data_IF_871955579755
#
_entry.id   IF_871955579755
#
_cell.length_a   1.000
_cell.length_b   1.000
_cell.length_c   1.000
_cell.angle_alpha   90.00
_cell.angle_beta   90.00
_cell.angle_gamma   90.00
#
_symmetry.space_group_name_H-M   'P 1'
#
loop_
_entity.id
_entity.type
_entity.pdbx_description
1 polymer ?
#
# COMPACT_ATOMS: atom_id res chain seq x y z
N UNK A 1 -10.71 23.11 3.11
CA UNK A 1 -10.07 21.29 3.10
C UNK A 1 -10.66 20.65 1.96
N UNK A 2 -12.12 20.22 2.05
CA UNK A 2 -12.60 19.64 1.13
C UNK A 2 -12.54 20.16 -0.37
N UNK A 3 -12.56 21.30 -0.71
CA UNK A 3 -12.56 22.11 -1.69
C UNK A 3 -10.99 21.97 -2.46
N UNK A 4 -9.90 21.37 -1.59
CA UNK A 4 -8.22 21.07 -1.90
C UNK A 4 -8.19 19.44 -2.66
N UNK A 5 -8.85 18.67 -1.58
CA UNK A 5 -8.96 17.33 -2.01
C UNK A 5 -9.58 17.00 -3.24
N UNK A 6 -10.50 17.65 -3.88
CA UNK A 6 -11.28 17.98 -4.85
C UNK A 6 -10.27 17.99 -5.78
N UNK A 7 -9.69 19.36 -5.77
CA UNK A 7 -8.84 19.95 -6.76
C UNK A 7 -7.68 19.15 -6.99
N UNK A 8 -6.67 18.61 -5.54
CA UNK A 8 -5.74 17.20 -6.00
C UNK A 8 -6.55 16.34 -6.67
N UNK A 9 -7.25 15.75 -6.27
CA UNK A 9 -8.21 14.68 -7.09
C UNK A 9 -8.64 14.74 -8.31
N UNK A 10 -9.20 16.04 -8.86
CA UNK A 10 -8.52 16.37 -10.80
C UNK A 10 -7.62 16.75 -11.75
N UNK A 11 -6.65 16.70 -10.46
CA UNK A 11 -5.64 17.02 -10.82
C UNK A 11 -4.71 15.48 -11.02
N UNK A 12 -5.00 14.34 -10.04
CA UNK A 12 -4.39 13.46 -10.28
C UNK A 12 -5.13 12.46 -11.61
N UNK A 13 -6.23 12.85 -11.72
CA UNK A 13 -7.20 12.32 -12.68
C UNK A 13 -6.28 12.83 -14.43
N UNK A 14 -6.41 14.15 -14.39
CA UNK A 14 -5.83 14.65 -15.61
C UNK A 14 -4.24 14.28 -15.52
N UNK A 15 -3.25 13.95 -14.65
CA UNK A 15 -2.37 13.87 -15.15
C UNK A 15 -2.37 12.58 -15.35
N UNK A 16 -2.66 11.45 -15.08
CA UNK A 16 -2.84 9.87 -15.58
C UNK A 16 -3.39 10.01 -16.93
N UNK A 17 -3.95 10.51 -16.95
CA UNK A 17 -4.97 11.12 -18.75
C UNK A 17 -3.45 11.32 -19.16
N UNK A 18 -2.82 12.40 -19.04
CA UNK A 18 -1.60 12.78 -19.63
C UNK A 18 -0.48 11.67 -19.47
N UNK A 19 -0.11 10.77 -18.78
CA UNK A 19 0.54 9.90 -18.72
C UNK A 19 0.48 8.79 -19.42
N UNK A 20 -0.74 8.84 -20.32
CA UNK A 20 -0.79 7.41 -21.20
C UNK A 20 0.06 7.72 -22.61
N UNK A 21 0.24 9.00 -23.12
CA UNK A 21 0.47 9.55 -24.18
C UNK A 21 2.28 10.03 -24.25
N UNK A 22 2.93 9.31 -25.10
CA UNK A 22 4.30 10.15 -25.01
C UNK A 22 4.54 11.51 -25.00
N UNK A 23 3.58 12.21 -26.01
CA UNK A 23 3.92 13.68 -25.96
C UNK A 23 3.13 14.32 -25.09
N UNK A 24 2.70 13.92 -24.05
CA UNK A 24 2.28 14.36 -22.89
C UNK A 24 2.72 13.95 -21.24
N UNK A 25 3.48 13.05 -21.34
CA UNK A 25 3.78 12.58 -20.04
C UNK A 25 4.74 12.85 -19.52
N UNK A 26 5.58 13.63 -19.84
CA UNK A 26 6.44 14.63 -18.35
C UNK A 26 5.43 15.77 -17.81
N UNK A 27 4.37 16.23 -18.79
CA UNK A 27 3.57 17.44 -18.66
C UNK A 27 2.39 16.33 -17.16
N UNK A 28 2.05 15.09 -17.64
CA UNK A 28 1.03 14.54 -16.45
C UNK A 28 1.72 14.95 -15.33
N UNK A 29 3.03 14.40 -15.52
CA UNK A 29 3.80 13.59 -13.81
C UNK A 29 3.52 14.95 -13.48
N UNK A 30 4.32 16.28 -13.90
CA UNK A 30 4.18 17.30 -13.22
C UNK A 30 2.93 18.02 -12.40
N UNK A 31 1.66 17.56 -13.14
CA UNK A 31 0.33 17.77 -13.14
C UNK A 31 -0.24 16.86 -11.56
N UNK A 32 0.37 15.47 -11.70
CA UNK A 32 -0.19 14.75 -10.43
C UNK A 32 0.83 15.51 -9.46
N UNK A 33 2.23 15.57 -9.58
CA UNK A 33 2.94 16.03 -8.43
C UNK A 33 2.42 17.10 -7.82
N UNK A 34 1.67 18.40 -8.50
CA UNK A 34 1.01 19.25 -8.17
C UNK A 34 0.01 18.53 -7.25
N UNK A 35 -0.63 17.73 -7.93
CA UNK A 35 -2.00 17.27 -7.31
C UNK A 35 -1.40 16.52 -5.53
N UNK A 36 -0.23 15.97 -5.54
CA UNK A 36 0.19 15.47 -4.05
C UNK A 36 0.71 16.73 -3.25
N UNK A 37 1.41 17.71 -4.08
CA UNK A 37 1.82 19.21 -3.12
C UNK A 37 0.41 19.26 -2.54
N UNK A 38 -0.40 19.70 -3.03
CA UNK A 38 -1.71 20.01 -2.46
C UNK A 38 -2.35 19.20 -1.70
N UNK A 39 -2.70 18.14 -1.94
CA UNK A 39 -3.39 17.38 -1.07
C UNK A 39 -2.47 17.64 0.70
N UNK A 40 -1.39 17.18 0.30
CA UNK A 40 -0.26 17.19 2.07
C UNK A 40 -0.38 18.59 2.25
N UNK A 41 -0.76 20.02 1.69
CA UNK A 41 -0.54 20.76 2.21
C UNK A 41 -1.87 20.95 2.86
N UNK A 42 -2.61 20.25 2.07
CA UNK A 42 -4.38 20.55 2.71
C UNK A 42 -4.43 19.59 3.85
N UNK A 43 -3.57 18.29 4.37
CA UNK A 43 -3.38 17.58 5.26
C UNK A 43 -3.05 18.43 6.34
N UNK A 44 -1.86 18.99 6.21
CA UNK A 44 -0.55 19.56 6.94
C UNK A 44 -1.26 20.56 7.30
N UNK A 45 -2.65 21.32 6.71
CA UNK A 45 -3.23 22.69 7.54
C UNK A 45 -4.37 22.04 8.31
N UNK A 46 -4.81 20.86 8.79
CA UNK A 46 -5.59 20.10 8.99
C UNK A 46 -5.50 21.15 10.47
N UNK A 47 -6.81 20.83 11.05
CA UNK A 47 -6.30 21.26 13.26
C UNK A 47 -6.33 20.09 13.95
N UNK A 48 -6.43 18.90 13.74
CA UNK A 48 -6.29 17.91 13.97
C UNK A 48 -4.46 17.07 14.31
N UNK A 49 -3.96 18.13 14.21
CA UNK A 49 -2.65 17.34 14.35
C UNK A 49 -1.56 17.67 15.59
N UNK A 50 -1.21 16.30 15.95
CA UNK A 50 -1.03 15.92 17.32
C UNK A 50 0.33 16.37 17.33
N UNK A 51 1.24 15.81 17.07
CA UNK A 51 2.76 16.48 16.38
C UNK A 51 2.95 16.74 15.60
N UNK A 52 3.96 17.99 15.11
CA UNK A 52 4.38 18.35 14.30
C UNK A 52 5.60 17.62 13.73
N UNK A 53 6.48 17.15 15.14
CA UNK A 53 7.64 16.97 14.46
C UNK A 53 7.56 15.47 14.34
N UNK A 54 6.83 14.89 14.45
CA UNK A 54 6.98 13.13 14.14
C UNK A 54 6.16 13.03 12.54
N UNK A 55 5.20 14.42 12.27
CA UNK A 55 5.27 14.08 10.96
C UNK A 55 6.21 14.72 9.79
N UNK A 56 6.69 15.94 10.43
CA UNK A 56 8.52 16.52 9.62
C UNK A 56 9.23 15.28 9.66
N UNK A 57 9.57 14.70 10.98
CA UNK A 57 10.71 14.03 11.19
C UNK A 57 10.76 12.60 9.80
N UNK A 58 9.07 12.00 10.08
CA UNK A 58 8.81 11.27 9.14
C UNK A 58 8.69 11.08 7.90
N UNK A 59 8.07 12.50 7.38
CA UNK A 59 7.90 13.35 5.53
C UNK A 59 9.84 13.15 5.11
N UNK A 60 10.27 14.38 5.87
CA UNK A 60 12.11 14.13 5.76
C UNK A 60 12.65 12.84 5.15
N UNK A 61 12.50 11.90 6.73
CA UNK A 61 13.04 10.47 6.42
C UNK A 61 12.72 9.94 5.10
N UNK A 62 11.01 9.65 4.96
CA UNK A 62 10.75 8.99 3.71
C UNK A 62 11.27 9.47 2.60
N UNK A 63 10.88 11.15 2.41
CA UNK A 63 10.97 11.27 0.90
C UNK A 63 12.54 11.53 1.27
N UNK A 64 13.74 11.36 2.15
CA UNK A 64 14.80 11.21 2.05
C UNK A 64 15.36 9.94 1.08
N UNK A 65 15.18 9.21 1.77
CA UNK A 65 14.89 7.87 1.22
C UNK A 65 14.63 7.51 -0.25
N UNK A 66 13.40 7.91 -0.65
CA UNK A 66 12.61 7.75 -2.06
C UNK A 66 13.07 8.42 -2.88
N UNK A 67 14.13 9.73 -2.73
CA UNK A 67 14.81 10.93 -3.50
C UNK A 67 15.70 9.93 -3.81
N UNK A 68 16.56 9.73 -3.03
CA UNK A 68 17.98 8.48 -2.91
C UNK A 68 17.66 7.63 -3.63
N UNK A 69 17.03 6.75 -3.66
CA UNK A 69 16.76 5.32 -4.54
C UNK A 69 16.50 5.76 -5.44
N UNK A 70 14.86 6.66 -5.93
CA UNK A 70 14.75 7.20 -7.11
C UNK A 70 15.86 7.71 -8.05
N UNK A 71 16.90 8.42 -7.37
CA UNK A 71 17.84 9.44 -8.28
C UNK A 71 19.04 7.99 -8.58
N UNK A 72 19.38 7.19 -7.75
CA UNK A 72 20.49 6.36 -7.87
C UNK A 72 20.80 5.07 -8.63
N UNK A 73 19.40 4.19 -8.38
CA UNK A 73 19.29 3.36 -9.32
C UNK A 73 19.24 3.26 -10.48
N UNK A 74 19.99 2.13 -11.62
CA UNK A 74 20.28 1.97 -12.31
C UNK A 74 19.02 1.85 -13.39
N UNK A 75 18.68 2.18 -14.51
CA UNK A 75 17.79 2.74 -15.46
C UNK A 75 16.75 0.86 -15.94
N UNK A 76 17.79 -0.61 -15.69
CA UNK A 76 17.84 -1.75 -15.96
C UNK A 76 17.13 -2.21 -14.59
N UNK A 77 17.22 -1.55 -13.59
CA UNK A 77 16.97 -2.27 -12.09
C UNK A 77 15.54 -1.30 -12.15
N UNK A 78 14.82 -0.72 -13.25
CA UNK A 78 13.51 0.16 -12.43
C UNK A 78 12.45 -0.94 -12.31
N UNK A 79 12.07 -1.59 -12.43
CA UNK A 79 11.16 -3.33 -12.06
C UNK A 79 10.64 -3.17 -10.72
N UNK A 80 11.95 -3.38 -10.00
CA UNK A 80 11.83 -3.98 -8.61
C UNK A 80 11.82 -2.92 -7.97
N UNK A 81 12.31 -1.44 -8.09
CA UNK A 81 12.53 -0.57 -7.38
C UNK A 81 10.84 0.12 -7.93
N UNK A 82 10.14 0.09 -8.57
CA UNK A 82 8.47 -0.01 -8.73
C UNK A 82 8.15 -1.02 -7.70
N UNK A 83 8.41 -2.35 -7.76
CA UNK A 83 8.05 -2.89 -7.23
C UNK A 83 8.08 -3.01 -5.44
N UNK A 84 9.29 -2.54 -4.92
CA UNK A 84 9.36 -2.17 -3.92
C UNK A 84 8.56 -1.00 -2.99
N UNK A 85 8.39 0.35 -3.96
CA UNK A 85 7.51 1.41 -4.09
C UNK A 85 6.41 0.96 -3.52
N UNK A 86 6.28 0.20 -4.16
CA UNK A 86 4.22 -0.11 -4.48
C UNK A 86 4.06 -1.25 -3.45
N UNK A 87 5.17 -1.83 -2.55
CA UNK A 87 4.99 -2.19 -1.23
C UNK A 87 5.02 -1.42 -0.12
N UNK A 88 6.37 -0.71 0.01
CA UNK A 88 5.92 0.71 0.75
C UNK A 88 4.57 1.32 1.30
N UNK A 89 3.76 1.43 -0.39
CA UNK A 89 2.70 2.13 -0.47
C UNK A 89 1.61 1.21 0.46
N UNK A 90 1.57 -0.06 -0.02
CA UNK A 90 0.91 -1.05 0.71
C UNK A 90 0.69 -1.20 2.09
N UNK A 91 2.32 -1.09 2.88
CA UNK A 91 2.44 -1.23 4.32
C UNK A 91 2.18 0.29 4.90
N UNK A 92 1.85 1.46 4.42
CA UNK A 92 1.08 2.44 4.80
C UNK A 92 0.24 2.17 5.36
N UNK A 93 -0.79 1.92 3.80
CA UNK A 93 -2.02 1.01 4.29
C UNK A 93 -2.40 0.53 5.18
N UNK A 94 -1.50 -0.93 5.33
CA UNK A 94 -1.98 -1.73 6.18
C UNK A 94 -2.22 -1.39 7.64
N UNK A 95 -0.79 -0.77 7.68
CA UNK A 95 -0.43 0.03 9.09
C UNK A 95 -1.40 1.45 9.72
N UNK A 96 -2.06 2.38 8.92
CA UNK A 96 -2.97 3.44 8.94
C UNK A 96 -3.99 2.41 9.19
N UNK A 97 -4.66 1.52 8.34
CA UNK A 97 -6.10 1.21 8.82
C UNK A 97 -5.60 0.30 10.14
N UNK A 98 -5.04 -0.47 10.73
CA UNK A 98 -5.17 -0.89 11.65
C UNK A 98 -5.03 0.01 13.20
N UNK A 99 -4.19 0.67 13.02
CA UNK A 99 -4.32 1.52 14.09
C UNK A 99 -5.33 2.58 14.16
N UNK A 100 -6.33 3.28 12.51
CA UNK A 100 -7.62 3.38 12.72
C UNK A 100 -8.90 2.92 13.35
N UNK A 101 -8.79 0.90 13.08
CA UNK A 101 -9.45 0.29 13.64
C UNK A 101 -9.40 0.40 15.58
N UNK A 102 -8.01 0.51 15.82
CA UNK A 102 -7.73 0.17 17.17
C UNK A 102 -8.31 1.84 17.85
N UNK A 103 -8.42 3.05 17.02
CA UNK A 103 -8.52 4.18 17.63
C UNK A 103 -10.31 4.49 17.91
N UNK A 104 -10.84 3.74 17.19
CA UNK A 104 -12.15 3.35 17.20
C UNK A 104 -13.11 2.46 16.50
N UNK A 105 -12.65 1.61 17.56
CA UNK A 105 -13.60 -0.26 17.85
C UNK A 105 -14.66 -0.14 17.37
N UNK A 106 -15.25 1.38 18.01
CA UNK A 106 -16.95 1.33 17.94
C UNK A 106 -17.59 1.87 16.73
N UNK A 107 -16.76 2.26 15.80
CA UNK A 107 -17.26 2.84 13.97
C UNK A 107 -17.71 1.95 13.26
N UNK A 108 -18.51 2.81 12.96
CA UNK A 108 -19.65 2.56 12.01
C UNK A 108 -19.38 0.89 10.51
N UNK A 109 -20.27 0.74 10.00
CA UNK A 109 -19.45 -0.73 9.50
C UNK A 109 -18.91 -0.43 8.00
N UNK A 110 -19.27 1.07 7.87
CA UNK A 110 -18.40 1.74 6.36
C UNK A 110 -16.64 1.90 6.72
N UNK A 111 -16.44 2.05 8.10
CA UNK A 111 -14.98 2.00 8.58
C UNK A 111 -14.30 1.00 9.14
N UNK A 112 -15.45 0.34 9.53
CA UNK A 112 -14.44 -0.90 9.73
C UNK A 112 -14.41 -1.57 9.03
N UNK A 113 -15.01 -1.50 7.47
CA UNK A 113 -15.17 -2.50 6.19
C UNK A 113 -13.33 -1.55 5.74
N UNK A 114 -13.87 -0.39 5.37
CA UNK A 114 -12.05 0.42 5.17
C UNK A 114 -11.28 -0.10 5.38
N UNK A 115 -11.27 0.19 6.84
CA UNK A 115 -10.17 -0.64 7.83
C UNK A 115 -9.52 -2.23 7.43
N UNK A 116 -10.53 -2.93 7.31
CA UNK A 116 -10.08 -4.62 7.12
C UNK A 116 -9.53 -4.59 5.58
N UNK A 117 -10.10 -4.24 4.84
CA UNK A 117 -10.08 -4.16 3.54
C UNK A 117 -8.56 -3.60 2.96
N UNK A 118 -8.10 -2.18 3.47
CA UNK A 118 -7.04 -1.51 3.97
C UNK A 118 -5.97 -2.43 4.67
N UNK A 119 -6.14 -3.06 5.97
CA UNK A 119 -5.10 -3.71 6.35
C UNK A 119 -4.71 -5.02 5.90
N UNK A 120 -5.74 -5.87 4.77
CA UNK A 120 -5.93 -7.01 4.00
C UNK A 120 -5.13 -6.80 2.84
N UNK A 121 -5.06 -5.85 2.19
CA UNK A 121 -4.86 -5.53 0.70
C UNK A 121 -3.78 -4.81 0.64
N UNK A 122 -3.53 -3.79 1.95
CA UNK A 122 -2.10 -3.30 2.12
C UNK A 122 -0.90 -4.25 2.84
N UNK A 123 -0.89 -5.33 3.61
CA UNK A 123 -0.21 -6.46 4.08
C UNK A 123 -0.22 -7.54 2.72
N UNK A 124 -1.01 -8.04 2.11
CA UNK A 124 -0.74 -8.67 0.59
C UNK A 124 0.38 -8.41 -0.63
N UNK A 125 0.20 -6.75 -0.73
CA UNK A 125 0.84 -5.47 -1.74
C UNK A 125 2.39 -5.53 -0.90
N UNK A 126 2.66 -5.52 0.08
CA UNK A 126 3.91 -5.42 1.02
C UNK A 126 4.82 -6.64 1.02
N UNK A 127 4.06 -7.36 1.37
CA UNK A 127 4.89 -8.74 0.98
C UNK A 127 5.02 -9.58 -0.24
N UNK A 128 3.55 -9.40 -1.09
CA UNK A 128 4.30 -9.99 -2.71
C UNK A 128 5.02 -9.03 -3.31
N UNK A 129 5.46 -7.53 -3.33
CA UNK A 129 6.29 -6.85 -3.67
C UNK A 129 7.67 -7.10 -3.17
N UNK A 130 8.15 -7.85 -1.97
CA UNK A 130 8.72 -7.88 -1.05
C UNK A 130 9.50 -9.15 -1.89
N UNK A 131 8.63 -10.06 -2.00
CA UNK A 131 9.34 -11.31 -2.80
C UNK A 131 9.53 -10.78 -4.31
N UNK A 132 8.37 -10.09 -4.68
CA UNK A 132 9.06 -9.66 -6.27
C UNK A 132 9.96 -9.02 -6.28
N UNK A 133 10.52 -7.89 -5.29
CA UNK A 133 11.28 -7.44 -6.16
C UNK A 133 12.77 -8.64 -5.61
N UNK A 134 13.22 -9.31 -4.60
CA UNK A 134 14.17 -10.40 -4.13
C UNK A 134 14.17 -11.35 -5.75
N UNK A 135 13.04 -11.59 -5.99
CA UNK A 135 13.32 -12.54 -7.99
C UNK A 135 13.85 -11.40 -8.23
N UNK A 136 13.59 -9.98 -8.85
CA UNK A 136 13.83 -9.57 -9.76
C UNK A 136 15.21 -8.50 -9.49
N UNK A 137 15.84 -8.68 -8.55
CA UNK A 137 17.17 -8.86 -7.85
C UNK A 137 18.23 -9.39 -7.63
N UNK A 138 17.58 -10.81 -8.18
CA UNK A 138 18.12 -12.15 -7.92
C UNK A 138 18.62 -12.49 -6.47
N UNK A 139 18.41 -12.40 -5.64
CA UNK A 139 18.45 -12.23 -4.03
C UNK A 139 17.03 -14.20 -3.78
N UNK A 140 16.28 -13.88 -4.67
CA UNK A 140 15.34 -14.88 -4.53
C UNK A 140 15.61 -15.75 -5.98
N UNK A 141 15.09 -17.43 -6.22
CA UNK A 141 15.32 -17.78 -7.41
C UNK A 141 13.93 -17.09 -7.98
N UNK A 142 14.16 -16.69 -9.67
CA UNK A 142 13.40 -16.41 -10.29
C UNK A 142 12.55 -17.60 -11.10
N UNK A 143 13.02 -19.16 -11.05
CA UNK A 143 12.10 -20.19 -11.54
C UNK A 143 10.89 -19.98 -10.20
N UNK A 144 9.68 -20.53 -11.21
CA UNK A 144 8.31 -20.71 -9.87
C UNK A 144 8.80 -21.72 -8.87
N UNK A 145 8.46 -21.05 -7.82
CA UNK A 145 8.49 -22.10 -6.83
C UNK A 145 6.82 -22.47 -5.92
N UNK A 146 7.22 -23.75 -6.46
CA UNK A 146 5.40 -24.56 -6.18
C UNK A 146 5.99 -25.39 -4.84
N UNK A 147 4.76 -25.81 -4.10
CA UNK A 147 4.37 -26.94 -3.22
C UNK A 147 3.31 -27.38 -3.87
N UNK A 148 3.34 -29.11 -2.78
CA UNK A 148 1.92 -29.82 -3.04
C UNK A 148 0.63 -29.28 -2.62
N UNK A 149 -0.27 -28.66 -3.27
CA UNK A 149 -1.55 -28.25 -2.21
C UNK A 149 -1.45 -26.94 -2.22
N UNK A 150 -0.44 -26.00 -2.79
CA UNK A 150 -0.48 -24.21 -2.86
C UNK A 150 -1.91 -23.84 -3.27
N UNK A 151 -2.33 -24.01 -4.29
CA UNK A 151 -3.96 -23.42 -4.63
C UNK A 151 -4.99 -23.70 -3.31
N UNK A 152 -5.15 -24.66 -2.72
CA UNK A 152 -5.82 -25.35 -1.58
C UNK A 152 -5.20 -24.39 -0.12
N UNK A 153 -4.21 -24.36 0.41
CA UNK A 153 -3.58 -23.62 0.93
C UNK A 153 -3.78 -21.52 0.87
N UNK A 154 -3.69 -21.47 -0.31
CA UNK A 154 -4.35 -20.29 -0.71
C UNK A 154 -5.25 -19.63 -0.07
N UNK A 155 -6.06 -20.78 -1.18
CA UNK A 155 -8.00 -20.76 -0.52
C UNK A 155 -8.43 -20.65 0.87
N UNK A 156 -7.82 -21.39 1.74
CA UNK A 156 -8.02 -21.33 2.91
C UNK A 156 -7.78 -20.19 3.74
N UNK A 157 -6.61 -19.34 3.51
CA UNK A 157 -5.75 -18.33 4.05
C UNK A 157 -6.69 -17.51 3.42
N UNK A 158 -6.93 -16.66 2.26
CA UNK A 158 -7.89 -16.54 1.62
C UNK A 158 -9.46 -16.08 2.25
N UNK A 159 -10.12 -17.19 2.59
CA UNK A 159 -11.25 -17.28 3.31
C UNK A 159 -11.17 -17.16 4.79
N UNK A 160 -9.63 -17.20 5.27
CA UNK A 160 -9.43 -16.94 6.72
C UNK A 160 -9.67 -15.59 6.81
N UNK A 161 -9.42 -14.61 5.42
CA UNK A 161 -9.11 -13.31 5.52
C UNK A 161 -10.66 -12.85 5.59
N UNK A 162 -11.27 -13.28 4.82
CA UNK A 162 -12.56 -13.02 4.46
C UNK A 162 -13.56 -13.09 5.70
N UNK A 163 -12.84 -14.32 6.20
CA UNK A 163 -14.35 -14.43 7.37
C UNK A 163 -13.75 -13.73 8.93
N UNK A 164 -12.83 -13.26 8.74
CA UNK A 164 -11.81 -12.81 9.94
C UNK A 164 -12.19 -11.17 9.67
N UNK A 165 -12.29 -10.93 8.46
CA UNK A 165 -12.68 -9.39 8.43
C UNK A 165 -14.58 -9.07 7.99
N UNK A 166 -15.27 -10.34 7.90
CA UNK A 166 -16.55 -10.42 8.03
C UNK A 166 -17.05 -10.26 9.48
N UNK A 167 -16.17 -11.36 10.30
CA UNK A 167 -16.49 -10.85 11.93
C UNK A 167 -16.12 -9.76 12.65
N UNK A 168 -15.40 -8.77 12.07
CA UNK A 168 -14.83 -7.72 12.46
C UNK A 168 -15.40 -6.45 11.84
N UNK A 169 -16.02 -6.28 10.66
CA UNK A 169 -17.39 -5.85 10.63
C UNK A 169 -18.30 -6.00 11.05
N UNK A 170 -18.70 -7.01 10.99
CA UNK A 170 -19.80 -7.32 11.95
C UNK A 170 -20.22 -7.08 13.59
N UNK A 171 -19.00 -6.47 14.24
CA UNK A 171 -18.49 -5.93 15.12
C UNK A 171 -18.12 -7.43 16.48
N UNK A 172 -18.11 -8.62 15.61
CA UNK A 172 -18.03 -9.13 16.54
C UNK A 172 -16.37 -9.61 16.59
N UNK A 173 -15.36 -8.62 15.86
CA UNK A 173 -14.12 -8.96 15.82
C UNK A 173 -13.29 -7.67 17.13
N UNK A 174 -12.22 -7.89 17.55
CA UNK A 174 -11.82 -6.93 18.34
C UNK A 174 -10.26 -6.57 17.37
N UNK A 175 -9.52 -5.36 17.97
CA UNK A 175 -8.28 -5.31 17.49
C UNK A 175 -7.30 -6.92 17.31
N UNK A 176 -7.28 -7.49 18.03
CA UNK A 176 -6.40 -8.86 17.58
C UNK A 176 -7.03 -9.68 16.45
N UNK A 177 -8.26 -9.92 16.22
CA UNK A 177 -8.50 -10.28 15.13
C UNK A 177 -8.40 -9.24 13.60
N UNK A 178 -7.99 -8.14 13.70
CA UNK A 178 -7.27 -7.32 12.65
C UNK A 178 -5.90 -7.82 12.64
N UNK A 179 -5.10 -7.67 13.78
CA UNK A 179 -3.96 -8.18 13.46
C UNK A 179 -3.44 -9.79 12.77
N UNK A 180 -4.03 -10.77 13.36
CA UNK A 180 -4.37 -11.78 13.06
C UNK A 180 -4.42 -11.90 11.27
N UNK A 181 -5.61 -10.85 10.93
CA UNK A 181 -6.29 -11.06 9.32
C UNK A 181 -4.95 -10.44 8.65
N UNK A 182 -4.11 -9.12 9.12
CA UNK A 182 -3.24 -8.57 8.88
C UNK A 182 -2.17 -9.72 8.62
N UNK A 183 -1.27 -10.53 9.53
CA UNK A 183 -0.62 -11.58 9.72
C UNK A 183 -0.60 -12.41 8.45
N UNK A 184 -2.35 -13.08 8.38
CA UNK A 184 -2.46 -13.82 7.33
C UNK A 184 -2.52 -13.69 5.77
N UNK A 185 -2.41 -12.05 5.92
CA UNK A 185 -2.85 -11.56 4.76
C UNK A 185 -1.26 -10.71 3.97
N UNK A 186 -0.08 -11.14 5.03
CA UNK A 186 1.33 -10.88 4.67
C UNK A 186 1.66 -12.30 4.53
N UNK A 187 1.34 -13.49 4.84
CA UNK A 187 1.54 -14.57 4.41
C UNK A 187 1.23 -14.78 2.95
N UNK A 188 -0.21 -14.41 3.12
CA UNK A 188 -0.63 -14.86 1.80
C UNK A 188 0.28 -14.37 0.59
N UNK A 189 0.63 -12.77 1.04
CA UNK A 189 1.19 -12.16 -0.20
C UNK A 189 2.24 -12.85 -0.74
N UNK A 190 3.53 -13.45 0.18
CA UNK A 190 4.50 -14.46 -0.24
C UNK A 190 3.96 -15.51 -0.78
N UNK A 191 2.90 -16.46 -0.62
CA UNK A 191 2.40 -17.58 -0.57
C UNK A 191 1.92 -17.29 -2.41
N UNK A 192 0.98 -15.84 -2.87
CA UNK A 192 0.33 -15.77 -4.22
C UNK A 192 1.59 -15.54 -5.38
N UNK A 193 3.04 -14.73 -4.33
CA UNK A 193 4.21 -14.36 -5.79
C UNK A 193 4.81 -15.44 -6.21
N UNK A 194 5.04 -16.35 -4.75
CA UNK A 194 5.86 -17.39 -5.29
C UNK A 194 6.12 -17.96 -6.38
N UNK A 195 4.67 -18.39 -6.65
CA UNK A 195 4.63 -19.50 -7.71
C UNK A 195 4.96 -18.39 -9.47
N UNK A 196 5.19 -17.11 -9.22
CA UNK A 196 5.37 -16.06 -10.48
C UNK A 196 6.16 -16.30 -11.28
N UNK A 197 6.68 -16.48 -12.07
CA UNK A 197 7.94 -16.59 -13.04
C UNK A 197 8.58 -14.68 -12.70
N UNK A 198 10.10 -14.68 -12.06
CA UNK A 198 11.11 -13.44 -11.82
C UNK A 198 11.34 -12.39 -13.20
N UNK A 199 10.98 -12.83 -14.62
CA UNK A 199 11.01 -12.79 -15.72
C UNK A 199 12.46 -12.93 -16.34
#
# INVERSE_FOLDING_TARGET
MQASYVVAALLFIFGLKRLSSPATARSGNRTAALGMAIALSATLLDRGIVNWWTIIGGTIVGAGIGIYFGRTVAMTQMPQMVALFNGMGGATAAIVSVVEFSRAPGAGYGVKTAAVLGAAIGALSLTGSIVAFGKLQELLSGKPMLFPGQKFVNGIIALGILGLGAMVVVGRGDVNHVWILTGLALLLGVMFVLPIGGG
#
